data_IF_982146143989
#
_entry.id   IF_982146143989
#
_cell.length_a   1.000
_cell.length_b   1.000
_cell.length_c   1.000
_cell.angle_alpha   90.00
_cell.angle_beta   90.00
_cell.angle_gamma   90.00
#
_symmetry.space_group_name_H-M   'P 1'
#
loop_
_entity.id
_entity.type
_entity.pdbx_description
1 polymer ?
#
# COMPACT_ATOMS: atom_id res chain seq x y z
N UNK A 1 4.92 -14.41 -28.75
CA UNK A 1 3.35 -14.42 -28.37
C UNK A 1 3.76 -14.25 -26.91
N UNK A 2 3.46 -13.14 -26.30
CA UNK A 2 3.77 -13.13 -25.00
C UNK A 2 2.55 -14.18 -24.24
N UNK A 3 3.45 -14.92 -23.03
CA UNK A 3 2.38 -15.94 -22.88
C UNK A 3 1.07 -15.08 -21.69
N UNK A 4 0.25 -15.36 -22.22
CA UNK A 4 -1.11 -14.91 -21.66
C UNK A 4 -0.91 -15.49 -20.00
N UNK A 5 -0.76 -14.54 -18.66
CA UNK A 5 -0.45 -14.94 -17.37
C UNK A 5 -2.00 -15.48 -16.99
N UNK A 6 -2.31 -16.46 -15.88
CA UNK A 6 -3.39 -16.95 -15.48
C UNK A 6 -5.25 -15.85 -15.68
N UNK A 7 -6.24 -16.26 -16.17
CA UNK A 7 -7.10 -15.53 -15.93
C UNK A 7 -7.36 -14.70 -15.20
N UNK A 8 -7.14 -13.46 -15.11
CA UNK A 8 -7.56 -12.65 -14.28
C UNK A 8 -8.93 -12.97 -14.14
N UNK A 9 -9.38 -12.35 -12.65
CA UNK A 9 -11.15 -12.62 -12.26
C UNK A 9 -11.67 -11.76 -13.15
N UNK A 10 -12.77 -12.11 -13.76
CA UNK A 10 -14.34 -11.37 -14.41
C UNK A 10 -14.14 -9.99 -13.85
N UNK A 11 -13.89 -9.13 -14.47
CA UNK A 11 -14.38 -7.59 -14.47
C UNK A 11 -15.67 -7.84 -14.63
N UNK A 12 -16.10 -8.24 -15.56
CA UNK A 12 -17.82 -8.15 -15.66
C UNK A 12 -18.54 -8.60 -14.53
N UNK A 13 -17.91 -9.28 -13.58
CA UNK A 13 -18.63 -9.93 -12.51
C UNK A 13 -18.66 -8.89 -11.19
N UNK A 14 -17.96 -7.18 -11.18
CA UNK A 14 -17.57 -6.45 -10.52
C UNK A 14 -18.81 -5.27 -10.45
N UNK A 15 -19.28 -4.72 -9.62
CA UNK A 15 -20.12 -3.63 -9.16
C UNK A 15 -19.40 -2.48 -10.43
N UNK A 16 -20.43 -2.15 -10.94
CA UNK A 16 -20.41 -1.15 -12.26
C UNK A 16 -19.22 0.45 -11.13
N UNK A 17 -19.54 0.45 -10.24
CA UNK A 17 -18.95 1.29 -9.46
C UNK A 17 -17.29 1.24 -9.63
N UNK A 18 -17.27 -0.21 -8.98
CA UNK A 18 -16.06 -0.62 -8.64
C UNK A 18 -15.04 -0.63 -10.30
N UNK A 19 -16.08 -1.44 -10.86
CA UNK A 19 -15.34 -1.41 -12.40
C UNK A 19 -14.79 -0.32 -13.24
N UNK A 20 -15.82 0.92 -12.76
CA UNK A 20 -15.16 2.09 -13.15
C UNK A 20 -13.98 2.42 -12.57
N UNK A 21 -14.18 2.59 -11.48
CA UNK A 21 -12.32 3.05 -10.78
C UNK A 21 -11.65 2.49 -11.13
N UNK A 22 -11.36 1.08 -11.03
CA UNK A 22 -10.42 -0.35 -12.02
C UNK A 22 -10.22 0.55 -13.57
N UNK A 23 -11.07 1.12 -14.54
CA UNK A 23 -10.72 1.26 -15.35
C UNK A 23 -9.97 2.95 -15.57
N UNK A 24 -10.80 3.63 -14.66
CA UNK A 24 -9.70 4.84 -14.30
C UNK A 24 -8.00 4.78 -13.80
N UNK A 25 -8.30 3.83 -13.19
CA UNK A 25 -7.08 3.52 -12.70
C UNK A 25 -5.61 2.74 -14.08
N UNK A 26 -6.67 2.06 -14.55
CA UNK A 26 -5.76 1.28 -15.99
C UNK A 26 -5.66 2.45 -16.62
N UNK A 27 -6.44 3.58 -17.43
CA UNK A 27 -6.33 4.87 -17.69
C UNK A 27 -4.91 5.59 -17.51
N UNK A 28 -4.53 5.65 -16.46
CA UNK A 28 -3.54 6.07 -15.76
C UNK A 28 -1.83 5.14 -16.18
N UNK A 29 -2.03 4.11 -16.43
CA UNK A 29 -0.88 3.16 -16.68
C UNK A 29 -0.14 4.13 -17.53
N UNK A 30 -0.02 4.30 -19.16
CA UNK A 30 0.88 4.80 -20.01
C UNK A 30 1.33 6.38 -18.88
N UNK A 31 0.81 7.05 -18.29
CA UNK A 31 0.84 8.50 -17.92
C UNK A 31 1.68 7.99 -16.56
N UNK A 32 1.88 6.91 -15.91
CA UNK A 32 2.73 6.47 -15.23
C UNK A 32 3.94 6.20 -15.60
N UNK A 33 3.77 5.10 -16.21
CA UNK A 33 5.28 5.23 -17.78
C UNK A 33 5.84 5.79 -18.10
N UNK A 34 5.41 6.93 -18.62
CA UNK A 34 6.21 7.87 -19.12
C UNK A 34 6.43 9.18 -18.13
N UNK A 35 6.18 9.18 -16.82
CA UNK A 35 6.69 10.00 -15.60
C UNK A 35 7.67 9.01 -14.88
N UNK A 36 8.16 7.52 -15.30
CA UNK A 36 8.60 7.17 -14.18
C UNK A 36 9.84 7.50 -14.44
N UNK A 37 10.68 7.70 -15.41
CA UNK A 37 12.16 8.35 -15.12
C UNK A 37 12.61 9.77 -14.86
N UNK A 38 11.59 10.54 -14.67
CA UNK A 38 11.20 11.77 -13.84
C UNK A 38 11.52 11.76 -12.88
N UNK A 39 10.57 10.49 -12.25
CA UNK A 39 10.30 10.06 -10.61
C UNK A 39 11.58 9.56 -10.34
N UNK A 40 12.16 8.82 -10.72
CA UNK A 40 13.24 8.28 -10.16
C UNK A 40 14.60 9.29 -10.50
N UNK A 41 14.76 10.26 -11.03
CA UNK A 41 15.53 11.14 -11.39
C UNK A 41 15.57 12.21 -9.89
N UNK A 42 14.29 12.79 -9.60
CA UNK A 42 14.13 13.74 -8.58
C UNK A 42 13.91 12.57 -7.64
N UNK A 43 13.65 11.59 -7.08
CA UNK A 43 13.54 10.62 -6.07
C UNK A 43 12.08 11.15 -5.11
N UNK A 44 11.22 11.04 -5.97
CA UNK A 44 9.71 11.68 -5.62
C UNK A 44 9.13 11.63 -6.79
N UNK A 45 7.77 11.18 -6.40
CA UNK A 45 6.42 11.45 -7.76
C UNK A 45 6.42 12.04 -8.02
N UNK A 46 6.29 12.90 -8.91
CA UNK A 46 5.63 14.12 -9.60
C UNK A 46 4.21 14.77 -8.80
N UNK A 47 3.84 15.77 -8.53
CA UNK A 47 2.53 16.42 -7.75
C UNK A 47 1.34 16.25 -8.76
N UNK A 48 1.51 16.10 -10.11
CA UNK A 48 0.77 15.75 -11.07
C UNK A 48 -0.14 14.21 -11.17
N UNK A 49 1.10 12.75 -10.80
CA UNK A 49 0.56 11.90 -10.25
C UNK A 49 -0.35 11.59 -9.15
N UNK A 50 -0.19 12.38 -8.23
CA UNK A 50 -1.60 12.67 -6.80
C UNK A 50 -2.47 13.46 -7.41
N UNK A 51 -2.36 14.05 -8.24
CA UNK A 51 -3.49 15.10 -8.45
C UNK A 51 -4.27 14.26 -9.91
N UNK A 52 -3.88 13.28 -10.49
CA UNK A 52 -4.21 12.41 -11.22
C UNK A 52 -4.64 10.99 -10.62
N UNK A 53 -4.24 10.87 -9.02
CA UNK A 53 -4.99 9.96 -8.23
C UNK A 53 -6.29 10.29 -7.83
N UNK A 54 -6.13 11.31 -7.04
CA UNK A 54 -7.63 12.15 -6.28
C UNK A 54 -8.50 12.36 -7.74
N UNK A 55 -8.08 12.86 -8.89
CA UNK A 55 -9.29 13.10 -9.88
C UNK A 55 -9.52 11.59 -10.65
N UNK A 56 -9.36 10.30 -10.54
CA UNK A 56 -9.25 9.02 -10.44
C UNK A 56 -10.17 9.02 -9.44
N UNK A 57 -10.22 9.16 -8.32
CA UNK A 57 -11.21 8.83 -6.70
C UNK A 57 -10.25 7.52 -6.22
N UNK A 58 -9.40 7.13 -7.05
CA UNK A 58 -8.84 5.95 -6.16
C UNK A 58 -8.16 5.84 -4.86
N UNK A 59 -7.40 7.37 -4.82
CA UNK A 59 -6.61 7.44 -2.94
C UNK A 59 -8.12 6.82 -1.87
N UNK A 60 -8.78 7.35 -2.34
CA UNK A 60 -10.32 7.29 -1.30
C UNK A 60 -10.97 5.65 -0.96
N UNK A 61 -10.56 4.82 -1.69
CA UNK A 61 -11.47 3.61 -1.74
C UNK A 61 -11.77 2.99 -0.80
N UNK A 62 -10.47 3.33 0.60
CA UNK A 62 -10.70 2.94 1.70
C UNK A 62 -10.89 3.68 2.74
N UNK A 63 -11.32 5.13 2.63
CA UNK A 63 -12.00 6.11 3.68
C UNK A 63 -12.75 5.86 3.67
N UNK A 64 -13.99 6.29 4.88
CA UNK A 64 -15.15 5.83 5.36
C UNK A 64 -15.95 6.95 4.45
N UNK A 65 -17.14 6.66 4.08
CA UNK A 65 -18.08 7.39 3.83
C UNK A 65 -18.84 8.54 4.47
N UNK A 66 -18.35 8.73 5.53
CA UNK A 66 -18.78 9.75 6.74
C UNK A 66 -17.76 11.14 5.86
N UNK A 67 -16.51 10.70 5.69
CA UNK A 67 -15.58 11.66 5.26
C UNK A 67 -15.62 11.47 3.77
N UNK A 68 -16.12 11.57 2.96
CA UNK A 68 -16.59 11.33 1.49
C UNK A 68 -15.91 10.30 0.69
N UNK A 69 -15.34 9.33 1.52
CA UNK A 69 -14.30 8.11 0.85
C UNK A 69 -15.75 6.93 0.17
N UNK A 70 -15.02 5.89 -0.44
CA UNK A 70 -16.13 5.04 -0.90
C UNK A 70 -16.84 3.71 0.40
N UNK A 71 -15.77 3.56 1.01
CA UNK A 71 -15.97 2.59 2.44
C UNK A 71 -15.67 1.10 1.41
N UNK A 72 -14.48 0.76 0.37
CA UNK A 72 -14.46 0.17 -0.62
C UNK A 72 -14.10 -0.92 -0.34
N UNK A 73 -13.70 -2.44 -1.16
CA UNK A 73 -13.12 -3.25 -0.45
C UNK A 73 -11.59 -3.44 -0.77
N UNK A 74 -11.26 -3.83 0.17
CA UNK A 74 -9.60 -4.06 0.24
C UNK A 74 -9.21 -4.40 -1.29
N UNK A 75 -10.09 -5.71 -1.82
CA UNK A 75 -9.40 -6.68 -3.04
C UNK A 75 -9.54 -5.62 -4.30
N UNK A 76 -10.50 -4.88 -4.36
CA UNK A 76 -10.27 -3.67 -5.29
C UNK A 76 -9.24 -2.70 -5.39
N UNK A 77 -9.29 -2.23 -4.29
CA UNK A 77 -7.62 -1.63 -3.66
C UNK A 77 -6.12 -2.59 -3.74
N UNK A 78 -6.60 -3.53 -3.78
CA UNK A 78 -5.45 -4.53 -3.86
C UNK A 78 -5.08 -4.37 -5.99
N UNK A 79 -6.37 -4.63 -6.47
CA UNK A 79 -6.16 -5.12 -7.96
C UNK A 79 -5.41 -3.61 -8.65
N UNK A 80 -6.25 -2.36 -8.02
CA UNK A 80 -5.70 -0.91 -8.70
C UNK A 80 -4.23 -0.88 -8.29
N UNK A 81 -3.25 -1.29 -7.14
CA UNK A 81 -2.04 -1.57 -7.14
C UNK A 81 -1.54 -2.07 -8.21
N UNK A 82 -1.82 -3.94 -8.36
CA UNK A 82 -1.28 -4.13 -9.44
C UNK A 82 -1.54 -3.56 -10.83
N UNK A 83 -2.56 -3.05 -11.35
CA UNK A 83 -2.76 -2.21 -12.44
C UNK A 83 -1.95 -0.99 -12.56
N UNK A 84 -1.26 -0.49 -11.79
CA UNK A 84 -0.43 0.83 -11.54
C UNK A 84 0.92 0.53 -11.62
N UNK A 85 1.16 -0.83 -10.87
CA UNK A 85 2.68 -1.50 -10.96
C UNK A 85 2.98 -1.48 -12.49
N UNK A 86 1.68 -1.65 -14.09
CA UNK A 86 2.40 -1.79 -15.02
C UNK A 86 3.55 -0.65 -15.54
N UNK A 87 2.88 0.71 -14.99
CA UNK A 87 3.13 1.81 -15.60
C UNK A 87 4.21 2.18 -14.72
N UNK A 88 4.39 2.07 -13.15
CA UNK A 88 5.76 2.47 -12.65
C UNK A 88 5.18 1.97 -11.54
N UNK A 89 6.53 1.45 -11.15
CA UNK A 89 5.97 0.43 -9.36
C UNK A 89 6.90 1.39 -8.29
N UNK A 90 7.48 2.47 -8.67
CA UNK A 90 7.39 3.50 -7.49
C UNK A 90 5.84 4.22 -7.15
N UNK A 91 5.46 4.32 -8.23
CA UNK A 91 3.90 5.32 -7.96
C UNK A 91 2.87 4.06 -7.37
N UNK A 92 2.90 3.03 -8.25
CA UNK A 92 1.89 1.88 -7.41
C UNK A 92 2.13 1.55 -5.87
N UNK A 93 3.60 1.88 -5.94
CA UNK A 93 4.12 1.58 -4.52
C UNK A 93 3.46 2.77 -3.52
N UNK A 94 3.47 4.35 -3.69
CA UNK A 94 2.91 5.30 -3.06
C UNK A 94 1.80 4.91 -2.89
N UNK A 95 0.76 4.87 -4.14
CA UNK A 95 -0.47 4.43 -3.85
C UNK A 95 -0.81 3.11 -2.72
N UNK A 96 -0.16 2.45 -3.17
CA UNK A 96 -0.52 1.19 -1.41
C UNK A 96 -0.24 1.97 -0.92
N UNK A 97 0.56 2.74 -0.57
CA UNK A 97 0.65 3.26 1.33
C UNK A 97 0.14 4.39 1.54
N UNK A 98 -0.38 5.55 0.29
CA UNK A 98 -1.10 6.03 1.29
C UNK A 98 -2.93 5.90 0.87
N UNK A 99 -2.90 4.58 0.48
CA UNK A 99 -4.77 4.25 0.03
C UNK A 99 -4.54 3.11 1.37
N UNK A 100 -3.94 2.58 1.86
CA UNK A 100 -4.11 1.57 2.84
C UNK A 100 -3.92 2.17 4.24
N UNK A 101 -3.40 3.55 4.26
CA UNK A 101 -3.65 4.39 5.52
C UNK A 101 -4.77 5.19 5.60
N UNK A 102 -5.45 5.23 4.81
CA UNK A 102 -7.01 5.75 4.78
C UNK A 102 -7.84 4.47 5.60
N UNK A 103 -7.82 3.43 5.68
CA UNK A 103 -7.92 2.49 6.65
C UNK A 103 -7.55 2.52 7.40
N UNK A 104 -6.21 2.58 7.53
CA UNK A 104 -5.73 2.78 9.21
C UNK A 104 -5.73 3.50 9.99
N UNK A 105 -6.29 5.39 9.28
CA UNK A 105 -6.51 6.39 9.88
C UNK A 105 -8.11 6.25 10.48
N UNK A 106 -8.66 5.45 9.85
CA UNK A 106 -10.59 5.03 9.99
C UNK A 106 -10.47 4.07 10.94
N UNK A 107 -8.87 3.26 11.58
CA UNK A 107 -8.92 2.62 12.82
C UNK A 107 -8.83 3.55 14.06
N UNK A 108 -8.53 4.61 14.08
CA UNK A 108 -8.28 5.71 15.37
C UNK A 108 -9.77 6.16 15.65
N UNK A 109 -9.56 6.54 17.11
CA UNK A 109 -10.98 7.05 17.65
C UNK A 109 -11.22 8.18 16.46
N UNK A 110 -12.76 8.78 16.42
CA UNK A 110 -13.21 9.78 16.03
C UNK A 110 -12.94 11.31 15.97
N UNK A 111 -12.38 11.45 17.01
CA UNK A 111 -11.68 12.49 16.93
C UNK A 111 -10.20 12.67 16.20
N UNK A 112 -9.43 11.63 16.02
CA UNK A 112 -8.00 11.59 15.31
C UNK A 112 -8.78 11.82 14.34
N UNK A 113 -9.68 11.20 13.18
CA UNK A 113 -10.43 10.93 12.19
C UNK A 113 -11.00 12.46 11.58
N UNK A 114 -11.76 13.17 12.11
CA UNK A 114 -12.06 14.58 12.36
C UNK A 114 -10.74 15.19 12.41
N UNK A 115 -9.73 15.43 13.30
CA UNK A 115 -8.60 16.11 13.08
C UNK A 115 -7.94 15.92 11.43
N UNK A 116 -7.55 14.23 11.02
CA UNK A 116 -7.13 14.40 9.35
C UNK A 116 -8.41 14.81 8.62
N UNK A 117 -9.36 14.44 8.79
CA UNK A 117 -10.59 14.31 7.48
C UNK A 117 -11.17 16.07 7.39
N UNK A 118 -11.67 16.63 8.75
CA UNK A 118 -12.74 16.99 8.72
C UNK A 118 -12.95 18.69 8.14
N UNK A 119 -11.47 19.09 8.53
CA UNK A 119 -10.82 20.41 6.89
C UNK A 119 -10.74 19.80 5.68
N UNK A 120 -9.72 18.80 5.41
CA UNK A 120 -9.66 18.54 4.29
C UNK A 120 -9.61 16.92 4.09
N UNK A 121 -11.20 16.56 3.05
CA UNK A 121 -11.39 15.26 2.88
C UNK A 121 -10.56 14.37 2.40
N UNK A 122 -9.36 15.07 1.33
CA UNK A 122 -8.55 14.40 0.37
C UNK A 122 -6.94 14.54 1.41
N UNK A 123 -6.90 14.47 2.23
CA UNK A 123 -5.72 14.06 3.27
C UNK A 123 -5.16 13.00 3.30
N UNK A 124 -3.99 12.85 3.32
CA UNK A 124 -3.11 11.55 3.39
C UNK A 124 -2.67 11.27 3.82
N UNK A 125 -1.85 10.11 4.68
CA UNK A 125 -0.66 9.93 5.67
C UNK A 125 0.20 9.23 4.88
N UNK A 126 1.41 9.57 4.93
CA UNK A 126 2.89 8.31 4.75
C UNK A 126 2.90 8.07 6.24
N UNK A 127 4.22 6.90 6.46
CA UNK A 127 4.10 6.35 7.24
C UNK A 127 5.31 5.89 7.93
N UNK A 128 6.07 5.56 8.60
CA UNK A 128 6.97 5.04 9.47
C UNK A 128 6.37 3.90 10.82
N UNK A 129 5.85 2.73 10.29
CA UNK A 129 5.54 2.03 11.06
C UNK A 129 6.26 0.52 12.47
N UNK A 130 7.64 0.80 11.98
CA UNK A 130 8.38 0.13 12.60
C UNK A 130 8.98 1.27 14.54
N UNK A 131 8.65 0.44 15.08
CA UNK A 131 8.64 1.01 16.34
C UNK A 131 10.46 1.40 16.68
N UNK A 132 10.42 2.77 16.85
CA UNK A 132 12.30 2.85 17.06
C UNK A 132 12.23 3.38 18.10
N UNK A 133 11.38 4.03 18.84
CA UNK A 133 11.83 4.72 20.27
C UNK A 133 10.54 4.59 20.71
N UNK A 134 10.85 5.23 22.00
CA UNK A 134 9.37 5.12 22.90
C UNK A 134 9.31 6.25 23.27
N UNK A 135 7.90 6.32 23.43
CA UNK A 135 7.18 7.74 23.51
C UNK A 135 6.92 7.90 25.00
N UNK A 136 7.53 8.87 25.66
CA UNK A 136 7.49 9.34 26.60
C UNK A 136 6.17 9.97 27.52
N UNK A 137 4.92 9.49 28.38
CA UNK A 137 4.03 9.56 28.83
C UNK A 137 3.64 11.25 29.50
N UNK A 138 2.92 11.72 28.97
CA UNK A 138 2.45 13.11 29.82
C UNK A 138 1.20 13.43 29.49
N UNK A 139 1.15 14.15 30.19
CA UNK A 139 -0.42 14.88 30.47
C UNK A 139 -0.86 15.31 29.30
N UNK A 140 -2.33 14.29 28.78
CA UNK A 140 -2.98 14.29 27.95
C UNK A 140 -2.24 13.73 26.51
N UNK A 141 -1.14 13.24 26.49
CA UNK A 141 -1.22 12.45 25.42
C UNK A 141 0.45 12.10 25.85
N UNK A 142 1.10 11.80 24.44
CA UNK A 142 3.09 11.19 24.61
C UNK A 142 3.66 12.51 24.09
N UNK A 143 4.86 12.34 24.03
CA UNK A 143 6.06 12.96 23.69
C UNK A 143 6.95 12.21 22.80
N UNK A 144 6.88 12.58 21.71
CA UNK A 144 8.27 11.61 20.51
C UNK A 144 9.08 12.54 20.07
N UNK A 145 10.07 11.92 20.56
CA UNK A 145 11.39 12.12 19.53
C UNK A 145 11.94 11.21 18.65
N UNK A 146 12.98 10.85 17.84
CA UNK A 146 13.79 10.15 17.06
C UNK A 146 13.36 10.23 15.31
N UNK A 147 14.62 9.14 14.90
CA UNK A 147 14.07 9.27 13.43
C UNK A 147 13.87 8.09 13.13
N UNK A 148 13.43 8.15 12.10
CA UNK A 148 11.93 7.60 11.57
C UNK A 148 12.41 7.08 9.83
N UNK A 149 12.80 6.05 9.58
CA UNK A 149 13.11 6.02 7.96
C UNK A 149 11.93 5.61 7.18
N UNK A 150 12.03 5.41 5.87
CA UNK A 150 10.96 4.41 5.34
C UNK A 150 9.51 4.92 4.98
N UNK A 151 9.78 6.56 4.91
CA UNK A 151 8.14 7.08 5.14
C UNK A 151 7.78 7.57 3.59
N UNK A 152 7.42 6.57 2.76
CA UNK A 152 7.08 6.17 1.09
C UNK A 152 6.11 7.39 0.94
N UNK A 153 6.22 8.21 0.30
CA UNK A 153 5.30 9.27 -0.35
C UNK A 153 5.05 10.57 0.90
N UNK A 154 6.19 10.62 1.68
CA UNK A 154 5.74 11.68 2.49
C UNK A 154 5.53 13.27 2.07
N UNK A 155 6.70 13.09 1.28
CA UNK A 155 5.90 14.30 0.12
C UNK A 155 5.41 15.08 -0.58
N UNK A 156 4.00 14.00 0.01
CA UNK A 156 2.87 14.30 -0.98
C UNK A 156 1.88 13.92 0.24
N UNK A 157 1.64 14.07 1.51
CA UNK A 157 0.77 13.75 2.88
C UNK A 157 1.05 15.05 3.50
N UNK A 158 0.25 15.23 4.18
CA UNK A 158 -0.33 16.12 5.45
C UNK A 158 0.08 15.70 6.74
N UNK A 159 0.04 14.29 7.18
CA UNK A 159 0.07 13.18 8.19
C UNK A 159 1.22 12.39 7.84
N UNK A 160 1.86 11.86 9.36
CA UNK A 160 2.26 10.81 9.19
C UNK A 160 2.09 9.50 10.32
N UNK A 161 2.22 8.41 10.47
CA UNK A 161 1.66 7.52 11.34
C UNK A 161 3.44 6.78 11.74
N UNK A 162 3.42 7.32 12.61
CA UNK A 162 4.28 6.54 13.27
C UNK A 162 4.67 5.85 14.35
N UNK A 163 5.23 4.51 14.12
CA UNK A 163 5.30 3.13 14.99
C UNK A 163 6.19 3.39 16.19
N UNK A 164 5.62 3.69 17.55
CA UNK A 164 6.35 4.07 19.06
C UNK A 164 5.89 2.68 19.78
N UNK A 165 6.84 2.81 21.15
CA UNK A 165 6.21 2.06 22.06
C UNK A 165 5.93 2.86 22.95
N UNK A 166 4.64 2.42 23.43
CA UNK A 166 3.84 3.17 24.44
C UNK A 166 4.38 2.70 25.87
N UNK A 167 5.46 2.64 26.53
CA UNK A 167 5.51 1.63 27.56
C UNK A 167 6.90 1.16 27.17
N UNK A 168 7.39 0.29 27.70
CA UNK A 168 8.98 -0.71 27.66
C UNK A 168 9.42 -0.58 26.49
N UNK A 169 10.45 -0.03 25.95
CA UNK A 169 11.08 -0.24 24.71
C UNK A 169 11.47 -1.62 24.71
N UNK A 170 11.23 -2.19 23.23
CA UNK A 170 11.13 -3.17 22.77
C UNK A 170 10.08 -4.46 22.89
N UNK A 171 9.12 -4.01 23.77
CA UNK A 171 8.26 -4.92 24.21
C UNK A 171 7.20 -4.83 23.10
N UNK A 172 6.62 -6.03 22.29
CA UNK A 172 5.45 -5.70 21.22
C UNK A 172 4.32 -5.60 21.53
N UNK A 173 3.71 -5.36 22.94
CA UNK A 173 2.32 -5.24 23.42
C UNK A 173 2.42 -3.70 23.54
N UNK A 174 3.56 -3.30 23.81
CA UNK A 174 3.73 -1.90 24.23
C UNK A 174 3.66 -0.95 22.64
N UNK A 175 3.71 -1.57 21.22
CA UNK A 175 3.28 -0.67 20.26
C UNK A 175 1.69 -0.11 19.85
N UNK A 176 2.60 1.11 19.67
CA UNK A 176 0.68 1.71 18.90
C UNK A 176 1.33 2.77 17.87
N UNK A 177 0.50 3.10 17.24
CA UNK A 177 0.90 4.17 16.12
C UNK A 177 0.01 5.11 16.06
N UNK A 178 1.22 6.27 15.82
CA UNK A 178 0.71 7.78 16.47
C UNK A 178 0.46 8.45 15.19
N UNK A 179 -0.43 9.20 14.70
CA UNK A 179 -0.79 10.06 13.51
C UNK A 179 -0.50 11.72 13.86
N UNK A 180 0.69 12.05 13.34
CA UNK A 180 1.62 13.16 13.90
C UNK A 180 1.05 14.44 12.56
N UNK A 181 0.86 14.94 12.28
CA UNK A 181 0.73 16.18 11.95
C UNK A 181 1.99 16.26 10.46
N UNK A 182 2.17 16.14 9.62
CA UNK A 182 3.54 16.33 8.74
C UNK A 182 4.07 17.64 8.87
N UNK A 183 3.56 18.62 9.20
CA UNK A 183 3.97 19.80 9.29
C UNK A 183 5.16 20.07 10.44
N UNK A 184 4.82 19.41 12.02
CA UNK A 184 5.49 19.29 12.93
C UNK A 184 6.86 18.21 12.89
N UNK A 185 6.80 17.72 11.33
CA UNK A 185 8.18 16.82 11.15
C UNK A 185 9.13 16.82 10.08
N UNK A 186 10.42 16.89 10.31
CA UNK A 186 11.30 17.15 9.68
C UNK A 186 11.75 16.14 8.65
N UNK A 187 11.44 16.25 7.47
CA UNK A 187 11.49 15.49 6.07
C UNK A 187 13.28 15.40 6.32
N UNK A 188 13.70 14.43 6.22
CA UNK A 188 15.51 14.28 5.85
C UNK A 188 15.55 13.31 4.35
N UNK A 189 15.85 14.36 3.29
CA UNK A 189 16.28 13.30 1.92
C UNK A 189 17.72 13.04 1.98
N UNK A 190 17.26 11.62 2.55
CA UNK A 190 18.41 10.66 2.45
C UNK A 190 18.26 9.32 1.79
N UNK A 191 17.33 9.68 0.85
CA UNK A 191 16.54 8.60 0.00
C UNK A 191 17.80 7.91 -1.08
N UNK A 192 18.31 7.55 -1.15
CA UNK A 192 19.34 7.01 -2.03
C UNK A 192 19.50 5.48 -2.53
N UNK A 193 18.79 4.85 -3.22
CA UNK A 193 18.73 3.39 -3.52
C UNK A 193 18.92 3.00 -5.01
N UNK A 194 18.73 1.77 -5.00
CA UNK A 194 19.03 1.42 -5.99
C UNK A 194 17.73 0.94 -7.36
N UNK A 195 16.59 0.51 -6.37
CA UNK A 195 15.38 0.74 -6.85
C UNK A 195 14.34 1.09 -6.09
N UNK A 196 12.72 1.18 -6.47
CA UNK A 196 12.21 2.40 -6.06
C UNK A 196 12.32 3.69 -5.48
N UNK A 197 13.17 4.39 -6.75
CA UNK A 197 14.13 5.82 -6.57
C UNK A 197 12.91 6.69 -6.61
N UNK A 198 11.80 6.77 -6.98
CA UNK A 198 10.44 7.65 -6.77
C UNK A 198 9.04 7.80 -6.11
N UNK A 199 9.77 6.38 -4.90
CA UNK A 199 9.07 6.45 -3.61
C UNK A 199 9.33 7.80 -2.96
N UNK A 200 10.32 8.38 -2.80
CA UNK A 200 10.87 9.28 -1.43
C UNK A 200 10.30 9.27 -0.33
N UNK A 201 10.84 7.63 0.02
CA UNK A 201 10.66 6.84 1.26
C UNK A 201 11.94 7.64 2.09
N UNK A 202 11.67 8.77 2.25
CA UNK A 202 12.81 9.39 3.10
C UNK A 202 12.82 9.07 4.81
N UNK A 203 13.33 9.85 5.42
CA UNK A 203 13.47 9.76 6.75
C UNK A 203 12.69 10.96 7.32
N UNK A 204 12.10 10.93 8.39
CA UNK A 204 11.21 11.58 9.04
C UNK A 204 11.82 11.88 10.68
N UNK A 205 12.23 13.11 11.10
CA UNK A 205 13.06 13.20 12.38
C UNK A 205 12.01 14.26 13.16
N UNK A 206 11.51 13.34 14.07
CA UNK A 206 11.00 14.29 15.17
C UNK A 206 11.34 14.81 16.58
N UNK A 207 11.28 16.09 16.83
CA UNK A 207 12.17 16.56 17.88
C UNK A 207 11.39 16.88 18.99
N UNK A 208 10.84 16.04 20.07
CA UNK A 208 9.85 16.80 21.28
C UNK A 208 8.66 16.63 20.42
N UNK A 209 8.01 15.94 19.56
CA UNK A 209 6.49 16.64 19.40
C UNK A 209 5.36 15.88 20.09
N UNK A 210 4.60 16.31 20.61
CA UNK A 210 3.26 16.24 21.27
C UNK A 210 2.45 15.32 20.52
N UNK A 211 2.19 14.60 21.21
CA UNK A 211 1.30 13.87 19.94
C UNK A 211 -0.42 13.46 21.30
N UNK A 212 -1.43 13.91 21.07
CA UNK A 212 -2.97 13.79 21.86
C UNK A 212 -3.14 12.19 22.24
N UNK A 213 -3.43 12.53 23.17
CA UNK A 213 -3.83 10.69 23.38
C UNK A 213 -4.90 9.97 22.02
N UNK A 214 -5.70 10.32 21.98
CA UNK A 214 -6.69 9.96 21.05
C UNK A 214 -6.23 9.77 19.39
N UNK A 215 -5.13 10.67 19.07
CA UNK A 215 -3.76 9.86 17.52
C UNK A 215 -3.23 9.03 18.12
N UNK A 216 -3.84 8.01 18.78
CA UNK A 216 -2.81 7.05 18.85
C UNK A 216 -4.09 5.95 18.54
N UNK A 217 -3.12 5.01 18.60
CA UNK A 217 -4.25 3.04 18.34
C UNK A 217 -3.33 2.22 18.20
N UNK A 218 -3.61 1.17 19.21
CA UNK A 218 -2.81 -0.05 19.52
C UNK A 218 -2.75 -0.92 18.39
N UNK A 219 -1.65 -1.30 18.21
CA UNK A 219 -0.91 -2.71 17.43
C UNK A 219 -1.88 -4.15 17.44
N UNK A 220 -1.48 -4.01 18.71
CA UNK A 220 -3.08 -5.46 19.23
C UNK A 220 -4.37 -5.43 19.33
N UNK A 221 -4.71 -3.89 18.90
CA UNK A 221 -6.19 -3.99 18.75
C UNK A 221 -6.36 -3.99 16.92
N UNK A 222 -5.46 -3.21 16.36
CA UNK A 222 -5.54 -3.34 14.91
C UNK A 222 -5.24 -5.12 14.55
N UNK A 223 -4.70 -5.60 14.97
CA UNK A 223 -4.34 -7.15 15.27
C UNK A 223 -5.57 -7.81 15.17
N UNK A 224 -6.16 -7.30 16.47
CA UNK A 224 -7.49 -8.38 16.83
C UNK A 224 -8.36 -8.04 15.79
N UNK A 225 -8.67 -6.78 15.15
CA UNK A 225 -9.68 -6.41 14.39
C UNK A 225 -10.47 -5.85 15.48
N UNK A 226 -10.52 -5.24 16.44
CA UNK A 226 -11.45 -4.64 17.70
C UNK A 226 -10.81 -3.14 17.70
N UNK A 227 -10.71 -2.05 16.41
CA UNK A 227 -10.16 -0.81 16.82
C UNK A 227 -11.02 0.29 17.14
N UNK A 228 -11.02 1.08 18.15
CA UNK A 228 -11.92 1.81 18.97
C UNK A 228 -13.07 2.68 17.84
N UNK A 229 -12.36 2.72 16.46
CA UNK A 229 -13.46 3.25 15.72
C UNK A 229 -14.40 2.03 15.70
N UNK A 230 -14.44 1.35 15.63
CA UNK A 230 -15.31 0.26 14.81
C UNK A 230 -16.90 0.66 15.68
N UNK A 231 -17.33 1.24 16.48
CA UNK A 231 -18.47 1.61 16.75
C UNK A 231 -18.38 3.03 15.99
N UNK A 232 -17.80 3.65 15.46
CA UNK A 232 -18.50 5.00 14.94
C UNK A 232 -18.80 4.39 13.24
N UNK A 233 -18.19 3.60 12.77
CA UNK A 233 -18.42 2.94 11.56
C UNK A 233 -19.01 1.56 11.15
N UNK A 234 -20.40 1.12 12.19
CA UNK A 234 -20.78 -0.32 11.74
C UNK A 234 -20.44 -0.94 11.00
N UNK A 235 -20.94 -0.43 9.86
CA UNK A 235 -21.03 -0.57 8.44
C UNK A 235 -19.82 -0.78 7.62
N UNK A 236 -18.68 -0.30 7.90
CA UNK A 236 -17.40 -1.09 7.34
C UNK A 236 -16.54 -2.28 7.88
N UNK A 237 -16.94 -2.94 7.21
CA UNK A 237 -16.14 -4.96 7.59
C UNK A 237 -15.02 -4.77 7.30
N UNK A 238 -13.99 -3.73 6.87
CA UNK A 238 -12.30 -3.71 7.06
C UNK A 238 -11.82 -3.58 8.60
N UNK A 239 -12.79 -2.98 9.46
CA UNK A 239 -12.54 -2.49 10.93
C UNK A 239 -13.02 -3.85 11.43
N UNK A 240 -13.36 -4.64 11.58
CA UNK A 240 -13.16 -5.94 11.88
C UNK A 240 -12.08 -6.52 11.18
N UNK A 241 -11.21 -6.81 10.17
CA UNK A 241 -10.16 -7.33 10.08
C UNK A 241 -9.04 -7.78 10.75
N UNK A 242 -8.26 -8.49 11.16
CA UNK A 242 -6.96 -8.27 11.48
C UNK A 242 -6.47 -7.40 10.68
N UNK A 243 -5.38 -6.97 11.04
CA UNK A 243 -4.61 -6.70 10.09
C UNK A 243 -3.24 -7.37 9.52
N UNK A 244 -2.99 -8.75 10.06
CA UNK A 244 -2.47 -9.37 9.54
C UNK A 244 -3.02 -10.39 8.13
N UNK A 245 -4.21 -9.81 8.06
CA UNK A 245 -4.99 -10.32 6.79
C UNK A 245 -5.69 -9.99 6.02
N UNK A 246 -5.16 -8.26 5.65
CA UNK A 246 -5.23 -7.54 4.94
C UNK A 246 -3.99 -7.36 4.28
N UNK A 247 -2.98 -7.11 4.97
CA UNK A 247 -1.57 -6.35 4.61
C UNK A 247 -0.92 -7.15 3.52
N UNK A 248 -1.01 -8.78 3.14
CA UNK A 248 -0.73 -9.21 2.18
C UNK A 248 -1.12 -8.82 0.80
N UNK A 249 -2.33 -8.27 1.24
CA UNK A 249 -2.97 -7.75 -0.69
C UNK A 249 -2.78 -6.40 -0.84
N UNK A 250 -1.42 -5.47 0.28
CA UNK A 250 -1.13 -4.37 -0.24
C UNK A 250 -0.12 -4.21 -0.87
N UNK A 251 1.07 -4.38 -0.12
CA UNK A 251 2.58 -3.79 -1.21
C UNK A 251 3.11 -5.54 -2.28
N UNK A 252 2.60 -6.93 -1.74
CA UNK A 252 3.14 -8.18 -2.86
C UNK A 252 2.45 -7.75 -3.84
N UNK A 253 1.36 -7.29 -4.25
CA UNK A 253 0.79 -6.80 -5.99
C UNK A 253 1.72 -6.51 -6.52
N UNK A 254 2.93 -5.06 -6.10
CA UNK A 254 3.60 -4.37 -6.89
C UNK A 254 4.99 -5.38 -7.28
N UNK A 255 5.01 -6.09 -5.91
CA UNK A 255 6.33 -7.48 -6.91
C UNK A 255 5.82 -8.29 -7.47
N UNK A 256 4.97 -9.06 -8.00
CA UNK A 256 3.78 -9.76 -8.51
C UNK A 256 4.14 -8.66 -10.18
N UNK A 257 2.92 -8.24 -9.50
CA UNK A 257 3.19 -7.34 -11.13
C UNK A 257 4.26 -6.74 -11.72
N UNK A 258 5.24 -6.05 -11.00
CA UNK A 258 6.86 -5.88 -11.58
C UNK A 258 7.10 -6.98 -11.99
N UNK A 259 7.47 -8.26 -11.59
CA UNK A 259 7.57 -9.40 -12.15
C UNK A 259 7.46 -9.95 -13.55
N UNK A 260 6.14 -9.37 -13.50
CA UNK A 260 5.06 -10.20 -14.74
C UNK A 260 5.55 -8.90 -15.94
N UNK A 261 5.96 -7.85 -15.48
CA UNK A 261 6.06 -6.55 -16.36
C UNK A 261 7.71 -6.91 -16.76
N UNK A 262 8.57 -7.22 -16.07
CA UNK A 262 9.89 -7.43 -16.16
C UNK A 262 10.08 -8.97 -17.47
N UNK A 263 9.21 -9.48 -17.06
CA UNK A 263 9.15 -11.13 -18.18
C UNK A 263 8.52 -10.61 -19.27
N UNK A 264 7.87 -9.79 -19.49
CA UNK A 264 7.14 -8.95 -20.89
C UNK A 264 7.99 -7.96 -21.45
N UNK A 265 8.80 -7.54 -20.83
CA UNK A 265 9.59 -6.48 -21.09
C UNK A 265 10.83 -7.81 -22.23
N UNK A 266 11.46 -8.86 -21.36
CA UNK A 266 12.48 -9.93 -21.80
C UNK A 266 12.04 -10.19 -22.82
N UNK A 267 10.67 -11.09 -22.82
CA UNK A 267 10.23 -11.48 -23.96
C UNK A 267 10.01 -10.77 -25.33
N UNK A 268 9.65 -8.93 -24.99
CA UNK A 268 10.00 -8.23 -26.44
C UNK A 268 11.15 -8.32 -26.71
N UNK A 269 12.09 -7.82 -25.94
CA UNK A 269 13.34 -7.81 -26.41
C UNK A 269 13.78 -8.76 -26.85
N UNK A 270 13.80 -10.20 -26.73
CA UNK A 270 14.92 -11.11 -27.31
C UNK A 270 14.57 -11.29 -29.02
N UNK A 271 13.61 -11.02 -29.88
CA UNK A 271 13.31 -11.40 -31.45
C UNK A 271 14.75 -10.48 -31.44
N UNK A 272 15.43 -11.16 -32.33
CA UNK A 272 16.74 -10.87 -33.14
C UNK A 272 17.86 -10.13 -32.29
N UNK A 273 17.84 -10.76 -31.28
CA UNK A 273 19.12 -10.56 -30.62
C UNK A 273 19.66 -12.08 -30.64
N UNK A 274 20.98 -11.73 -31.04
CA UNK A 274 22.10 -12.63 -31.18
C UNK A 274 22.90 -12.07 -29.96
N UNK A 275 23.81 -13.49 -29.35
CA UNK A 275 24.47 -13.66 -28.62
C UNK A 275 25.50 -13.79 -29.45
N UNK A 276 27.06 -13.20 -29.35
CA UNK A 276 28.28 -13.14 -29.88
C UNK A 276 28.07 -12.75 -31.28
N UNK A 277 27.09 -12.09 -31.52
CA UNK A 277 27.03 -11.92 -33.13
C UNK A 277 26.08 -13.40 -33.94
N UNK A 278 26.36 -14.62 -33.28
CA UNK A 278 25.89 -15.95 -34.24
C UNK A 278 24.63 -16.64 -33.48
N UNK A 279 24.49 -16.81 -32.18
CA UNK A 279 23.24 -17.29 -31.70
C UNK A 279 22.19 -16.35 -31.15
N UNK A 280 21.26 -16.78 -32.18
CA UNK A 280 19.95 -16.17 -31.78
C UNK A 280 19.28 -16.73 -30.34
N UNK A 281 19.11 -15.56 -29.55
CA UNK A 281 19.01 -15.86 -27.82
C UNK A 281 17.37 -16.20 -27.99
N UNK A 282 16.19 -16.10 -28.79
CA UNK A 282 14.81 -16.35 -28.70
C UNK A 282 14.50 -17.83 -29.05
N UNK A 283 15.96 -18.55 -29.84
CA UNK A 283 16.04 -19.71 -30.30
C UNK A 283 17.02 -20.57 -28.97
N UNK A 284 17.50 -19.83 -28.34
CA UNK A 284 18.05 -20.66 -27.35
C UNK A 284 17.51 -21.39 -26.21
N UNK A 285 17.42 -22.86 -25.82
CA UNK A 285 16.75 -23.73 -24.85
C UNK A 285 17.10 -23.31 -23.87
N UNK A 286 18.35 -22.69 -23.40
CA UNK A 286 18.24 -22.08 -21.84
C UNK A 286 17.57 -21.09 -21.29
N UNK A 287 17.92 -20.06 -22.97
CA UNK A 287 16.75 -18.73 -22.50
C UNK A 287 14.96 -19.37 -22.42
N UNK A 288 14.73 -20.23 -23.34
CA UNK A 288 13.38 -20.19 -23.42
C UNK A 288 13.04 -20.92 -21.82
N UNK A 289 13.94 -21.83 -21.49
CA UNK A 289 13.66 -22.40 -20.11
C UNK A 289 13.38 -21.65 -18.57
N UNK A 290 14.45 -20.72 -18.86
CA UNK A 290 14.87 -19.45 -17.46
C UNK A 290 12.95 -18.98 -17.74
N UNK A 291 12.77 -18.29 -19.31
CA UNK A 291 11.76 -17.96 -19.08
C UNK A 291 10.52 -18.81 -18.96
N UNK A 292 10.16 -19.75 -19.01
CA UNK A 292 9.27 -20.75 -18.78
C UNK A 292 9.12 -21.00 -17.29
N UNK A 293 10.42 -21.10 -16.41
CA UNK A 293 10.30 -21.29 -14.59
C UNK A 293 10.18 -19.98 -14.59
N UNK A 294 10.36 -18.53 -15.08
CA UNK A 294 10.29 -17.52 -14.33
C UNK A 294 8.63 -16.97 -14.71
N UNK A 295 7.88 -17.34 -15.93
CA UNK A 295 6.61 -17.41 -16.16
C UNK A 295 5.99 -18.28 -14.92
N UNK A 296 6.08 -19.44 -14.84
CA UNK A 296 5.56 -20.10 -14.24
C UNK A 296 5.63 -19.72 -12.35
N UNK A 297 5.92 -19.18 -11.96
CA UNK A 297 6.57 -19.03 -10.79
C UNK A 297 5.78 -17.52 -10.59
N UNK A 298 5.83 -16.18 -11.38
CA UNK A 298 4.62 -15.58 -11.53
C UNK A 298 3.25 -15.59 -11.53
N UNK A 299 2.67 -16.54 -12.42
CA UNK A 299 2.01 -17.27 -11.90
C UNK A 299 1.38 -17.88 -11.15
N UNK A 300 2.09 -18.91 -10.57
CA UNK A 300 1.79 -19.51 -9.25
C UNK A 300 1.17 -18.10 -8.25
N UNK A 301 2.16 -16.98 -8.10
CA UNK A 301 2.21 -16.29 -7.59
C UNK A 301 0.70 -15.22 -7.46
N UNK A 302 0.41 -15.19 -8.87
CA UNK A 302 -0.35 -14.28 -9.25
C UNK A 302 -1.71 -14.87 -8.56
N UNK A 303 -1.98 -16.18 -9.24
CA UNK A 303 -3.24 -17.50 -8.63
C UNK A 303 -3.57 -17.49 -7.01
N UNK A 304 -2.31 -17.16 -6.30
CA UNK A 304 -2.43 -17.29 -4.80
C UNK A 304 -3.06 -15.59 -4.05
N UNK A 305 -2.31 -15.21 -5.37
CA UNK A 305 -2.54 -13.63 -4.83
C UNK A 305 -4.07 -13.31 -5.08
N UNK A 306 -4.71 -13.71 -6.04
CA UNK A 306 -6.47 -13.87 -6.68
C UNK A 306 -7.23 -14.27 -5.91
N UNK A 307 -6.58 -15.52 -5.60
CA UNK A 307 -7.32 -16.26 -4.84
C UNK A 307 -7.40 -16.11 -3.20
N UNK A 308 -6.51 -15.68 -2.98
CA UNK A 308 -6.10 -14.94 -1.35
C UNK A 308 -7.14 -13.70 -1.42
N UNK A 309 -7.24 -13.25 -2.63
CA UNK A 309 -8.04 -11.49 -2.44
C UNK A 309 -9.79 -11.91 -2.04
N UNK A 310 -9.99 -13.07 -3.09
CA UNK A 310 -11.61 -13.53 -3.32
C UNK A 310 -11.69 -14.08 -1.81
N UNK A 311 -11.05 -15.14 -1.23
CA UNK A 311 -11.31 -15.48 0.24
C UNK A 311 -11.37 -14.22 1.40
N UNK A 312 -10.25 -13.50 0.85
CA UNK A 312 -10.53 -12.17 2.19
C UNK A 312 -11.75 -11.27 1.89
N UNK A 313 -12.53 -11.26 0.59
CA UNK A 313 -13.74 -10.22 0.61
C UNK A 313 -14.23 -11.17 1.00
N UNK A 314 -14.77 -12.80 0.76
CA UNK A 314 -15.94 -13.30 1.29
C UNK A 314 -16.08 -13.28 2.46
N UNK A 315 -14.63 -13.72 3.35
CA UNK A 315 -14.68 -13.64 4.61
C UNK A 315 -15.28 -12.41 5.69
N UNK A 316 -14.60 -11.47 4.49
CA UNK A 316 -15.42 -9.89 5.57
C UNK A 316 -16.92 -10.16 5.11
N UNK A 317 -17.43 -10.49 3.65
CA UNK A 317 -18.74 -10.29 3.48
C UNK A 317 -19.83 -11.35 4.21
N UNK A 318 -19.24 -11.77 5.17
CA UNK A 318 -19.76 -12.97 5.45
C UNK A 318 -20.37 -12.26 7.17
N UNK A 319 -19.53 -11.13 7.25
CA UNK A 319 -19.56 -11.13 8.70
C UNK A 319 -19.13 -11.59 9.95
N UNK A 320 -18.75 -12.45 9.60
CA UNK A 320 -18.06 -13.31 10.76
C UNK A 320 -17.19 -12.99 11.37
N UNK A 321 -16.49 -13.66 12.50
CA UNK A 321 -15.12 -13.53 13.07
C UNK A 321 -13.88 -14.25 12.01
N UNK A 322 -13.06 -13.24 11.74
CA UNK A 322 -11.96 -13.98 11.59
C UNK A 322 -11.13 -14.60 12.01
N UNK A 323 -10.88 -16.10 11.70
CA UNK A 323 -10.05 -16.74 12.42
C UNK A 323 -8.36 -17.00 12.51
N UNK A 324 -7.77 -16.83 13.23
CA UNK A 324 -6.70 -17.18 13.80
C UNK A 324 -5.57 -17.68 12.00
N UNK A 325 -6.61 -19.26 11.62
CA UNK A 325 -5.99 -20.03 11.15
C UNK A 325 -6.30 -19.21 9.32
N UNK A 326 -6.95 -18.14 9.52
CA UNK A 326 -7.62 -17.38 8.86
C UNK A 326 -6.29 -16.53 8.19
N UNK A 327 -5.99 -15.99 8.89
CA UNK A 327 -4.90 -14.88 8.93
C UNK A 327 -3.85 -15.53 8.85
N UNK A 328 -3.20 -16.73 9.64
CA UNK A 328 -2.14 -17.12 9.11
C UNK A 328 -1.45 -17.87 7.80
N UNK A 329 -2.95 -18.39 7.28
CA UNK A 329 -3.58 -18.35 5.55
C UNK A 329 -3.00 -17.53 4.80
N UNK A 330 -3.62 -15.83 4.75
CA UNK A 330 -3.44 -14.94 3.98
C UNK A 330 -1.90 -14.33 4.35
N UNK A 331 -1.40 -14.58 4.99
CA UNK A 331 0.38 -14.29 5.54
C UNK A 331 1.26 -14.85 4.55
N UNK A 332 0.29 -16.64 4.41
CA UNK A 332 1.25 -17.46 3.79
C UNK A 332 0.86 -17.74 2.26
N UNK A 333 0.16 -16.97 1.86
CA UNK A 333 -0.67 -16.36 0.11
C UNK A 333 0.68 -15.87 -0.53
#
# INVERSE_FOLDING_TARGET
>A
MTPRGPPVPDDAALPEQERALLDRARALVPLLAERAPKAGAVRRLPDETIADYRAAGILRILQPRRFGGLQGRFSLFSRIVEELTYGCASSAWVYAVLGEHQWIIASYPEEAQLDVWGDDPEAVASSSLAPRAAAERVRGGWRLSGRYPFSSGCDHAQWAIIGAFLGEAGDPRHVAYLLVPLAEIEIVDDWQVLGLLGTGSKSLLLHDVFVPEHRSVWLSDLFAGTPPSRRVHPDYPLLRAPRGFLVPYSLPPVAIALGRRALDIACSALPGRLSRGVTDLAASEVVQMAIGEAAAAIDIATLLLHTGRTFSSEALDSSRKITEAEVLRARAT
#
